data_IF_633478322926
#
_entry.id   IF_633478322926
#
_cell.length_a   1.000
_cell.length_b   1.000
_cell.length_c   1.000
_cell.angle_alpha   90.00
_cell.angle_beta   90.00
_cell.angle_gamma   90.00
#
_symmetry.space_group_name_H-M   'P 1'
#
loop_
_entity.id
_entity.type
_entity.pdbx_description
1 polymer ?
#
# COMPACT_ATOMS: atom_id res chain seq x y z
N UNK A 1 -56.48 12.11 7.30
CA UNK A 1 -55.66 12.88 6.68
C UNK A 1 -54.44 11.59 5.80
N UNK A 2 -54.55 11.66 4.75
CA UNK A 2 -54.07 9.99 3.81
C UNK A 2 -52.47 10.49 4.00
N UNK A 3 -51.62 9.41 4.01
CA UNK A 3 -50.41 10.02 4.05
C UNK A 3 -50.10 9.58 2.41
N UNK A 4 -49.36 10.64 2.05
CA UNK A 4 -48.78 10.27 0.39
C UNK A 4 -48.02 9.52 -0.09
N UNK A 5 -48.04 8.03 -0.71
CA UNK A 5 -46.96 7.40 -0.98
C UNK A 5 -46.12 7.78 -2.02
N UNK A 6 -44.97 7.92 -1.28
CA UNK A 6 -43.96 8.46 -3.01
C UNK A 6 -43.71 7.72 -4.42
N UNK A 7 -43.75 7.76 -4.92
CA UNK A 7 -43.43 7.22 -6.68
C UNK A 7 -42.19 6.64 -6.33
N UNK A 8 -41.99 5.05 -6.94
CA UNK A 8 -41.20 4.31 -6.90
C UNK A 8 -40.74 4.84 -8.86
N UNK A 9 -39.42 5.67 -8.60
CA UNK A 9 -38.44 5.74 -9.86
C UNK A 9 -37.49 4.91 -9.86
N UNK A 10 -38.04 3.76 -11.18
CA UNK A 10 -37.22 2.69 -10.91
C UNK A 10 -36.37 3.39 -11.80
N UNK A 11 -35.09 2.98 -11.25
CA UNK A 11 -33.68 3.31 -12.44
C UNK A 11 -33.38 2.59 -13.63
N UNK A 12 -34.19 3.18 -14.49
CA UNK A 12 -33.95 2.46 -15.94
C UNK A 12 -32.18 2.72 -16.31
N UNK A 13 -31.22 2.60 -16.00
CA UNK A 13 -29.99 2.82 -16.73
C UNK A 13 -28.87 1.96 -15.93
N UNK A 14 -28.79 0.78 -16.55
CA UNK A 14 -27.56 0.27 -16.52
C UNK A 14 -26.41 0.97 -17.73
N UNK A 15 -25.53 0.68 -17.47
CA UNK A 15 -24.19 1.31 -18.34
C UNK A 15 -24.56 1.53 -19.62
N UNK A 16 -24.82 2.37 -20.11
CA UNK A 16 -25.55 2.29 -21.51
C UNK A 16 -23.84 2.71 -22.39
N UNK A 17 -23.80 1.52 -22.90
CA UNK A 17 -22.40 2.00 -23.93
C UNK A 17 -23.10 3.55 -24.38
N UNK A 18 -21.62 4.26 -24.13
CA UNK A 18 -21.94 5.43 -25.25
C UNK A 18 -22.25 5.48 -26.90
N UNK A 19 -23.20 5.52 -27.05
CA UNK A 19 -23.78 5.53 -28.45
C UNK A 19 -23.00 6.23 -29.18
N UNK A 20 -22.50 6.28 -30.26
CA UNK A 20 -22.01 6.43 -31.38
C UNK A 20 -22.59 8.41 -31.54
N UNK A 21 -22.21 9.32 -30.73
CA UNK A 21 -22.87 10.07 -30.65
C UNK A 21 -23.19 10.91 -31.87
N UNK A 22 -24.37 12.07 -31.94
CA UNK A 22 -24.78 12.87 -33.55
C UNK A 22 -23.63 13.30 -33.71
N UNK A 23 -21.88 13.11 -33.47
CA UNK A 23 -21.16 13.82 -34.33
C UNK A 23 -20.26 13.32 -35.30
N UNK A 24 -20.90 11.43 -35.75
CA UNK A 24 -20.14 10.94 -36.52
C UNK A 24 -19.43 10.79 -37.99
N UNK A 25 -20.51 12.11 -38.31
CA UNK A 25 -20.23 12.59 -39.38
C UNK A 25 -19.78 14.09 -39.48
N UNK A 26 -18.81 14.41 -39.03
CA UNK A 26 -18.29 15.76 -38.86
C UNK A 26 -17.21 16.26 -39.88
N UNK A 27 -17.55 17.19 -40.60
CA UNK A 27 -16.42 17.52 -41.51
C UNK A 27 -15.14 17.75 -40.14
N UNK A 28 -13.73 17.65 -41.48
CA UNK A 28 -12.70 18.26 -40.40
C UNK A 28 -12.45 19.13 -39.40
N UNK A 29 -13.44 20.31 -40.06
CA UNK A 29 -13.25 21.78 -39.60
C UNK A 29 -14.40 21.79 -38.47
N UNK A 30 -15.46 20.88 -38.74
CA UNK A 30 -16.34 20.60 -37.39
C UNK A 30 -16.01 20.38 -35.93
N UNK A 31 -14.83 19.04 -36.52
CA UNK A 31 -14.47 18.58 -35.62
C UNK A 31 -13.25 19.21 -34.84
N UNK A 32 -12.65 19.86 -35.81
CA UNK A 32 -11.61 20.95 -35.11
C UNK A 32 -12.50 22.06 -34.60
N UNK A 33 -13.73 22.87 -34.99
CA UNK A 33 -14.48 23.34 -34.01
C UNK A 33 -14.50 23.10 -32.33
N UNK A 34 -15.19 21.75 -32.53
CA UNK A 34 -15.49 20.97 -31.66
C UNK A 34 -14.52 20.80 -30.12
N UNK A 35 -13.63 20.28 -30.93
CA UNK A 35 -12.32 20.19 -30.08
C UNK A 35 -11.73 21.69 -29.41
N UNK A 36 -11.97 22.61 -30.34
CA UNK A 36 -11.06 23.83 -29.43
C UNK A 36 -12.29 24.19 -28.28
N UNK A 37 -13.41 24.04 -28.73
CA UNK A 37 -14.38 24.44 -27.19
C UNK A 37 -14.00 23.68 -26.19
N UNK A 38 -14.02 22.08 -26.39
CA UNK A 38 -13.80 21.38 -25.34
C UNK A 38 -12.24 21.60 -24.61
N UNK A 39 -11.00 22.10 -25.39
CA UNK A 39 -9.82 22.64 -24.80
C UNK A 39 -10.38 23.80 -24.15
N UNK A 40 -10.93 24.51 -24.62
CA UNK A 40 -10.75 26.13 -23.68
C UNK A 40 -11.91 25.75 -22.77
N UNK A 41 -12.80 25.16 -22.94
CA UNK A 41 -13.45 24.69 -21.21
C UNK A 41 -12.59 23.36 -20.51
N UNK A 42 -11.77 22.80 -20.73
CA UNK A 42 -10.89 22.37 -19.78
C UNK A 42 -10.13 23.17 -19.38
N UNK A 43 -8.84 23.98 -20.22
CA UNK A 43 -7.99 25.03 -20.04
C UNK A 43 -8.71 25.58 -18.93
N UNK A 44 -10.25 26.08 -18.84
CA UNK A 44 -10.53 27.22 -17.81
C UNK A 44 -10.71 26.23 -16.60
N UNK A 45 -11.45 25.02 -16.44
CA UNK A 45 -11.43 24.74 -15.40
C UNK A 45 -10.31 24.41 -14.45
N UNK A 46 -9.02 23.78 -15.45
CA UNK A 46 -7.41 23.60 -15.30
C UNK A 46 -7.03 24.99 -14.31
N UNK A 47 -7.53 25.95 -14.68
CA UNK A 47 -7.22 27.00 -14.10
C UNK A 47 -7.82 27.41 -12.65
N UNK A 48 -8.97 27.19 -12.65
CA UNK A 48 -9.76 27.05 -11.52
C UNK A 48 -9.21 26.26 -10.09
N UNK A 49 -8.81 24.81 -10.94
CA UNK A 49 -7.97 23.98 -10.28
C UNK A 49 -6.96 24.50 -9.42
N UNK A 50 -5.71 25.33 -10.10
CA UNK A 50 -4.83 25.74 -10.23
C UNK A 50 -4.89 26.48 -9.12
N UNK A 51 -6.08 27.31 -9.31
CA UNK A 51 -6.28 28.68 -8.07
C UNK A 51 -6.85 27.75 -6.78
N UNK A 52 -8.03 26.72 -6.73
CA UNK A 52 -8.16 26.46 -5.67
C UNK A 52 -7.41 25.83 -4.61
N UNK A 53 -6.21 25.37 -5.67
CA UNK A 53 -5.16 24.28 -4.81
C UNK A 53 -4.01 25.35 -4.39
N UNK A 54 -3.97 26.47 -5.03
CA UNK A 54 -3.02 27.47 -4.39
C UNK A 54 -3.75 28.21 -2.82
N UNK A 55 -4.77 28.29 -3.13
CA UNK A 55 -5.78 28.68 -2.27
C UNK A 55 -6.06 27.91 -0.61
N UNK A 56 -5.98 26.58 -1.26
CA UNK A 56 -6.10 25.15 -0.06
C UNK A 56 -4.51 25.80 0.32
N UNK A 57 -3.66 25.58 -0.17
CA UNK A 57 -1.86 25.60 0.17
C UNK A 57 -1.62 26.99 1.12
N UNK A 58 -2.30 28.37 0.51
CA UNK A 58 -2.48 29.18 1.68
C UNK A 58 -3.32 28.85 3.38
N UNK A 59 -4.26 28.57 3.05
CA UNK A 59 -5.24 28.52 3.90
C UNK A 59 -4.20 27.14 5.17
N UNK A 60 -3.90 26.51 4.32
CA UNK A 60 -2.77 25.35 5.25
C UNK A 60 -1.72 25.91 5.97
N UNK A 61 -0.99 26.96 5.37
CA UNK A 61 0.01 27.86 6.16
C UNK A 61 -0.64 28.63 7.09
N UNK A 62 -1.29 29.24 6.59
CA UNK A 62 -1.87 30.27 7.82
C UNK A 62 -2.59 29.55 9.35
N UNK A 63 -3.07 28.43 9.29
CA UNK A 63 -3.53 27.78 9.97
C UNK A 63 -2.34 27.28 10.72
N UNK A 64 -1.04 26.57 9.81
CA UNK A 64 0.32 26.74 10.47
C UNK A 64 0.79 27.46 11.12
N UNK A 65 0.45 28.81 11.13
CA UNK A 65 1.10 29.47 11.42
C UNK A 65 0.20 29.63 12.84
N UNK A 66 -0.61 30.00 12.89
CA UNK A 66 -1.69 29.72 14.28
C UNK A 66 -1.53 28.76 15.18
N UNK A 67 -0.68 27.39 14.85
CA UNK A 67 -0.45 26.48 15.44
C UNK A 67 -1.19 25.49 15.22
N UNK A 68 -2.06 25.34 14.39
CA UNK A 68 -2.77 23.96 14.05
C UNK A 68 -2.26 23.26 12.73
N UNK A 69 -1.76 21.85 13.64
CA UNK A 69 -1.15 21.22 12.10
C UNK A 69 -2.62 20.54 11.23
N UNK A 70 -1.51 20.43 10.05
CA UNK A 70 -2.29 20.31 8.86
C UNK A 70 -2.92 18.63 8.98
N UNK A 71 -2.28 17.73 9.89
CA UNK A 71 -2.88 16.48 10.22
C UNK A 71 -4.47 16.34 11.10
N UNK A 72 -4.44 17.48 12.16
CA UNK A 72 -5.13 17.60 13.02
C UNK A 72 -6.52 18.28 11.79
N UNK A 73 -6.43 19.18 10.64
CA UNK A 73 -7.25 19.73 10.28
C UNK A 73 -7.73 18.95 9.33
N UNK A 74 -6.94 18.00 8.48
CA UNK A 74 -7.32 17.03 7.82
C UNK A 74 -8.30 15.84 8.92
N UNK A 75 -7.73 15.85 9.94
CA UNK A 75 -8.69 14.39 10.31
C UNK A 75 -10.16 15.05 10.93
N UNK A 76 -9.76 16.14 10.94
CA UNK A 76 -11.39 16.95 11.84
C UNK A 76 -12.23 16.92 10.24
N UNK A 77 -11.86 17.63 9.16
CA UNK A 77 -12.81 17.29 7.76
C UNK A 77 -13.14 15.87 7.51
N UNK A 78 -12.19 14.66 7.96
CA UNK A 78 -12.52 13.98 7.61
C UNK A 78 -13.32 12.88 8.52
N UNK A 79 -13.81 13.50 10.24
CA UNK A 79 -14.62 13.53 11.41
C UNK A 79 -16.23 13.87 10.68
N UNK A 80 -16.22 15.05 9.82
CA UNK A 80 -17.36 15.48 9.79
C UNK A 80 -17.70 15.27 8.24
N UNK A 81 -16.77 14.76 7.15
CA UNK A 81 -17.34 13.85 6.18
C UNK A 81 -17.53 12.24 6.47
N UNK A 82 -17.16 11.68 6.94
CA UNK A 82 -17.46 10.32 7.27
C UNK A 82 -18.54 10.09 8.34
N UNK A 83 -18.89 8.86 8.06
CA UNK A 83 -20.28 8.44 9.27
C UNK A 83 -19.22 7.52 10.06
N UNK A 84 -19.98 7.75 11.13
CA UNK A 84 -18.94 7.50 12.60
C UNK A 84 -18.31 6.16 12.65
N UNK A 85 -19.31 5.16 12.34
CA UNK A 85 -18.62 3.51 11.88
C UNK A 85 -17.86 3.43 11.20
N UNK A 86 -17.62 4.04 10.03
CA UNK A 86 -16.86 3.91 8.91
C UNK A 86 -15.20 4.52 9.90
N UNK A 87 -15.16 5.47 11.06
CA UNK A 87 -14.01 6.21 11.41
C UNK A 87 -13.77 5.18 12.66
N UNK A 88 -14.68 4.61 12.94
CA UNK A 88 -14.57 3.51 14.29
C UNK A 88 -14.02 2.40 13.20
N UNK A 89 -14.41 2.15 12.71
CA UNK A 89 -13.83 0.46 12.02
C UNK A 89 -12.11 0.91 11.44
N UNK A 90 -11.92 1.88 10.55
CA UNK A 90 -10.85 2.43 10.38
C UNK A 90 -9.98 2.34 11.64
N UNK A 91 -10.31 3.47 12.58
CA UNK A 91 -9.07 2.91 13.78
C UNK A 91 -9.09 1.56 14.61
N UNK A 92 -9.90 1.17 14.22
CA UNK A 92 -9.84 -0.23 15.12
C UNK A 92 -8.69 -1.06 13.94
N UNK A 93 -9.01 -1.27 12.72
CA UNK A 93 -8.00 -1.48 11.47
C UNK A 93 -6.49 -1.01 11.79
N UNK A 94 -6.42 0.34 11.99
CA UNK A 94 -5.57 1.12 12.22
C UNK A 94 -4.34 0.47 13.66
N UNK A 95 -5.48 0.14 14.84
CA UNK A 95 -5.21 -0.52 15.76
C UNK A 95 -4.46 -1.63 16.04
N UNK A 96 -5.57 -2.44 14.85
CA UNK A 96 -5.19 -3.57 14.63
C UNK A 96 -3.66 -4.12 13.82
N UNK A 97 -3.29 -3.62 13.12
CA UNK A 97 -2.44 -2.82 12.30
C UNK A 97 -0.93 -2.97 13.10
N UNK A 98 -1.13 -1.93 14.05
CA UNK A 98 -0.18 -1.48 15.26
C UNK A 98 0.17 -2.47 16.13
N UNK A 99 -0.48 -3.38 16.54
CA UNK A 99 -0.95 -4.44 17.11
C UNK A 99 0.25 -5.84 16.35
N UNK A 100 -0.30 -5.81 15.32
CA UNK A 100 0.56 -6.79 14.23
C UNK A 100 2.02 -6.64 14.12
N UNK A 101 2.61 -5.37 14.13
CA UNK A 101 3.70 -4.48 13.92
C UNK A 101 4.31 -4.29 14.62
N UNK A 102 4.08 -4.49 16.10
CA UNK A 102 4.35 -4.57 17.45
C UNK A 102 4.77 -3.33 17.96
N UNK A 103 3.80 -2.01 17.14
CA UNK A 103 3.87 -1.11 17.19
C UNK A 103 3.18 -0.51 18.52
N UNK A 104 4.23 0.39 19.66
CA UNK A 104 2.75 0.86 21.02
C UNK A 104 1.68 1.34 20.93
N UNK A 105 1.71 2.10 20.06
CA UNK A 105 -0.13 2.25 19.77
C UNK A 105 -0.90 1.28 19.54
N UNK A 106 -0.59 0.13 19.46
CA UNK A 106 -1.56 -1.16 19.51
C UNK A 106 -1.65 -2.16 20.79
N UNK A 107 -1.01 -1.72 21.74
CA UNK A 107 -0.90 -1.46 23.52
C UNK A 107 -2.25 -0.95 23.88
N UNK A 108 -3.32 -1.72 24.69
CA UNK A 108 -4.16 -0.62 25.58
C UNK A 108 -3.49 0.16 26.66
N UNK A 109 -2.55 1.27 26.08
CA UNK A 109 -1.80 1.96 26.71
C UNK A 109 -2.84 2.94 28.26
N UNK A 110 -4.30 3.25 27.98
CA UNK A 110 -5.31 3.81 28.35
C UNK A 110 -5.31 3.52 29.90
N UNK A 111 -5.12 2.49 30.71
CA UNK A 111 -4.76 2.22 32.03
C UNK A 111 -3.21 2.34 32.57
N UNK A 112 -2.66 1.85 31.80
CA UNK A 112 -1.12 2.21 32.33
C UNK A 112 -0.08 2.73 31.29
N UNK A 113 0.73 3.74 31.72
CA UNK A 113 1.55 4.62 31.09
C UNK A 113 2.60 3.61 30.46
N UNK A 114 2.70 2.64 30.65
CA UNK A 114 4.15 1.69 30.02
C UNK A 114 2.90 0.41 29.47
N UNK A 115 3.98 -0.50 28.17
CA UNK A 115 3.64 -1.36 27.68
C UNK A 115 4.04 -2.88 29.17
N UNK A 116 2.89 -3.20 29.49
CA UNK A 116 2.76 -4.63 30.45
C UNK A 116 3.92 -5.43 30.29
N UNK A 117 4.18 -5.75 28.85
CA UNK A 117 4.85 -7.01 28.92
C UNK A 117 6.38 -6.48 29.18
N UNK A 118 6.69 -8.18 29.50
CA UNK A 118 7.90 -8.53 30.01
C UNK A 118 8.79 -8.34 29.05
N UNK A 119 10.48 -7.78 29.31
CA UNK A 119 11.59 -7.48 28.56
C UNK A 119 11.83 -8.34 27.70
N UNK A 120 11.98 -9.53 28.04
CA UNK A 120 11.72 -10.54 27.25
C UNK A 120 10.96 -10.75 25.88
N UNK A 121 9.64 -10.88 26.21
CA UNK A 121 9.07 -11.21 25.22
C UNK A 121 9.10 -9.73 24.51
N UNK A 122 8.86 -9.00 24.38
CA UNK A 122 9.23 -7.83 23.73
C UNK A 122 10.46 -7.60 23.05
N UNK A 123 11.63 -7.90 23.23
CA UNK A 123 12.76 -8.30 22.78
C UNK A 123 12.75 -9.44 21.49
N UNK A 124 11.84 -10.60 21.95
CA UNK A 124 11.25 -12.02 20.83
C UNK A 124 10.60 -11.03 19.73
N UNK A 125 9.75 -10.32 20.23
CA UNK A 125 9.14 -10.20 19.33
C UNK A 125 9.50 -8.95 18.01
N UNK A 126 10.09 -7.99 18.71
CA UNK A 126 10.88 -7.05 18.33
C UNK A 126 12.06 -7.85 16.67
N UNK A 127 12.82 -9.18 17.10
CA UNK A 127 13.43 -9.63 16.74
C UNK A 127 13.31 -10.27 15.12
N UNK A 128 11.93 -10.67 15.63
CA UNK A 128 11.15 -11.17 15.06
C UNK A 128 10.56 -10.08 13.82
N UNK A 129 10.16 -9.13 14.20
CA UNK A 129 9.70 -7.73 12.89
C UNK A 129 11.25 -7.56 12.41
N UNK A 130 12.60 -7.37 12.86
CA UNK A 130 13.35 -6.84 11.89
C UNK A 130 14.09 -8.36 11.18
N UNK A 131 13.83 -9.78 11.59
CA UNK A 131 14.09 -10.87 10.75
C UNK A 131 12.71 -10.95 9.44
N UNK A 132 11.68 -10.25 9.67
CA UNK A 132 10.55 -10.51 8.51
C UNK A 132 10.75 -8.83 7.80
N UNK A 133 11.40 -7.97 8.41
CA UNK A 133 11.96 -6.87 7.57
C UNK A 133 12.80 -7.30 6.94
N UNK A 134 13.57 -8.06 6.89
CA UNK A 134 15.22 -8.34 6.43
C UNK A 134 16.13 -7.98 6.99
N UNK A 135 16.10 -7.35 7.90
CA UNK A 135 17.62 -6.37 8.37
C UNK A 135 18.39 -7.59 8.86
N UNK A 136 19.44 -6.61 8.95
CA UNK A 136 20.84 -7.93 9.58
C UNK A 136 20.56 -8.15 10.80
N UNK A 137 21.00 -9.61 11.56
CA UNK A 137 20.85 -9.72 12.76
C UNK A 137 21.64 -8.55 13.65
N UNK A 138 21.55 -7.66 14.04
CA UNK A 138 22.16 -6.54 14.68
C UNK A 138 21.28 -6.41 16.16
N UNK A 139 21.19 -7.15 17.02
CA UNK A 139 20.55 -6.75 18.15
C UNK A 139 21.36 -5.58 19.09
N UNK A 140 20.89 -4.92 19.83
CA UNK A 140 21.30 -3.53 20.48
C UNK A 140 22.54 -3.72 21.33
N UNK A 141 23.68 -3.77 21.49
CA UNK A 141 24.72 -3.89 22.90
C UNK A 141 24.37 -3.40 24.05
N UNK A 142 23.39 -2.39 24.36
CA UNK A 142 22.52 -2.36 25.39
C UNK A 142 21.58 -3.30 26.28
N UNK A 143 21.69 -4.10 25.30
CA UNK A 143 20.40 -5.09 25.66
C UNK A 143 21.31 -6.03 26.85
N UNK A 144 20.48 -6.11 27.94
CA UNK A 144 21.01 -7.87 28.76
C UNK A 144 20.67 -9.05 27.73
N UNK A 145 22.03 -9.71 28.49
CA UNK A 145 22.08 -11.25 27.65
C UNK A 145 20.88 -11.60 27.35
N UNK A 146 20.12 -11.48 28.37
CA UNK A 146 18.81 -12.69 27.69
C UNK A 146 18.19 -11.90 26.85
N UNK A 147 17.62 -10.60 27.24
CA UNK A 147 17.12 -10.15 26.42
C UNK A 147 17.94 -10.23 24.74
N UNK A 148 19.20 -10.23 24.65
CA UNK A 148 19.47 -10.06 23.07
C UNK A 148 19.05 -11.69 22.70
N UNK A 149 19.71 -12.60 23.67
CA UNK A 149 19.03 -13.79 23.59
C UNK A 149 17.72 -14.01 22.73
N UNK A 150 16.64 -13.40 23.36
CA UNK A 150 15.45 -13.87 23.07
C UNK A 150 15.06 -12.53 21.62
N UNK A 151 15.95 -11.31 21.51
CA UNK A 151 15.74 -10.76 20.11
C UNK A 151 16.38 -11.59 18.92
N UNK A 152 17.77 -12.46 19.26
CA UNK A 152 17.72 -13.20 18.32
C UNK A 152 17.19 -14.70 17.69
N UNK A 153 16.48 -15.22 18.77
CA UNK A 153 15.36 -16.04 18.15
C UNK A 153 14.33 -16.03 17.64
N UNK A 154 14.19 -14.22 18.31
CA UNK A 154 13.02 -13.65 17.11
C UNK A 154 13.58 -13.57 15.76
N UNK A 155 14.60 -13.21 15.42
CA UNK A 155 14.66 -12.89 14.26
C UNK A 155 15.12 -13.85 13.10
N UNK A 156 15.62 -15.06 14.31
CA UNK A 156 15.76 -16.68 13.10
C UNK A 156 14.07 -16.86 12.94
N UNK A 157 12.90 -16.65 13.97
CA UNK A 157 11.92 -17.04 13.45
C UNK A 157 11.19 -16.39 12.45
N UNK A 158 11.73 -14.80 12.59
CA UNK A 158 11.10 -14.18 11.39
C UNK A 158 11.83 -14.26 9.79
N UNK A 159 13.01 -14.87 9.62
CA UNK A 159 13.74 -15.41 8.89
C UNK A 159 12.74 -16.42 8.02
N UNK A 160 12.44 -17.57 9.15
CA UNK A 160 12.62 -18.73 8.60
C UNK A 160 11.20 -18.61 8.14
N UNK A 161 9.85 -17.31 8.56
CA UNK A 161 8.87 -17.42 8.04
C UNK A 161 9.19 -16.59 6.70
N UNK A 162 9.80 -15.76 6.78
CA UNK A 162 9.89 -15.29 5.57
C UNK A 162 11.09 -16.17 4.12
N UNK A 163 11.35 -17.32 4.62
CA UNK A 163 12.15 -18.31 4.05
C UNK A 163 11.51 -19.46 3.48
N UNK A 164 10.28 -19.90 4.24
CA UNK A 164 9.19 -20.14 3.93
C UNK A 164 8.44 -19.60 2.70
N UNK A 165 7.62 -18.24 2.62
CA UNK A 165 7.54 -17.55 1.64
C UNK A 165 8.29 -17.83 0.16
N UNK A 166 9.02 -17.54 0.37
CA UNK A 166 10.05 -17.50 -0.62
C UNK A 166 10.91 -18.94 -1.29
N UNK A 167 10.46 -20.15 -0.73
CA UNK A 167 9.93 -21.51 -0.80
C UNK A 167 8.97 -21.81 -1.83
N UNK A 168 7.77 -20.84 -1.65
CA UNK A 168 6.84 -20.79 -2.21
C UNK A 168 6.77 -20.00 -3.57
N UNK A 169 7.28 -19.22 -3.72
CA UNK A 169 7.53 -18.10 -5.00
C UNK A 169 7.95 -19.23 -5.92
N UNK A 170 7.50 -18.37 -7.07
CA UNK A 170 7.42 -18.98 -8.70
C UNK A 170 8.25 -20.06 -8.81
N UNK A 171 7.90 -21.39 -9.26
CA UNK A 171 8.18 -22.03 -10.04
C UNK A 171 8.57 -21.05 -11.61
N UNK A 172 10.31 -21.87 -11.71
CA UNK A 172 10.70 -21.46 -13.13
C UNK A 172 11.16 -20.10 -13.42
N UNK A 173 12.44 -20.15 -13.64
CA UNK A 173 13.44 -20.23 -14.72
C UNK A 173 14.19 -21.35 -15.07
N UNK A 174 14.15 -21.99 -14.29
CA UNK A 174 15.15 -23.10 -13.97
C UNK A 174 14.97 -24.51 -14.92
N UNK A 175 13.51 -24.59 -14.96
CA UNK A 175 12.89 -25.61 -16.66
C UNK A 175 13.89 -25.26 -17.82
N UNK A 176 13.86 -24.22 -17.72
CA UNK A 176 14.64 -23.60 -19.20
C UNK A 176 16.18 -23.98 -19.36
N UNK A 177 16.92 -24.34 -18.14
CA UNK A 177 18.64 -24.86 -18.51
C UNK A 177 19.00 -26.14 -18.37
N UNK A 178 17.56 -27.01 -17.46
CA UNK A 178 18.66 -28.29 -17.17
C UNK A 178 17.61 -29.58 -18.20
N UNK A 179 16.77 -29.24 -19.05
CA UNK A 179 16.56 -30.58 -20.14
C UNK A 179 17.26 -30.42 -21.65
N UNK A 180 18.50 -29.81 -21.90
CA UNK A 180 19.70 -30.11 -22.81
C UNK A 180 20.60 -30.88 -22.97
N UNK A 181 21.36 -30.99 -21.63
CA UNK A 181 22.90 -31.22 -21.64
C UNK A 181 23.20 -31.80 -20.17
N UNK A 182 22.41 -33.00 -20.00
CA UNK A 182 22.59 -34.70 -19.62
C UNK A 182 22.59 -35.69 -20.06
N UNK A 183 22.85 -35.94 -21.52
CA UNK A 183 22.71 -37.50 -21.84
C UNK A 183 23.67 -36.65 -23.51
N UNK A 184 24.76 -36.58 -23.44
CA UNK A 184 25.64 -37.19 -24.85
C UNK A 184 27.06 -37.40 -23.95
N UNK A 185 27.44 -38.29 -23.55
CA UNK A 185 28.56 -39.25 -23.85
C UNK A 185 29.13 -39.45 -24.72
N UNK A 186 29.88 -38.68 -25.78
CA UNK A 186 30.69 -39.05 -26.88
C UNK A 186 31.76 -38.43 -26.98
N UNK A 187 33.31 -38.93 -25.92
CA UNK A 187 34.97 -38.88 -26.23
C UNK A 187 35.02 -38.41 -27.89
N UNK A 188 35.13 -36.96 -27.68
CA UNK A 188 35.68 -36.67 -28.98
C UNK A 188 37.25 -37.08 -29.86
N UNK A 189 37.55 -37.66 -30.65
CA UNK A 189 38.23 -38.64 -31.57
C UNK A 189 39.74 -37.77 -31.57
N UNK A 190 39.49 -36.15 -31.00
CA UNK A 190 40.73 -35.10 -31.24
C UNK A 190 42.27 -35.38 -30.49
N UNK A 191 41.91 -36.49 -29.39
CA UNK A 191 42.92 -36.23 -28.27
C UNK A 191 43.97 -37.97 -28.69
N UNK A 192 43.63 -38.41 -29.70
CA UNK A 192 44.23 -39.97 -30.06
C UNK A 192 45.35 -39.76 -30.82
N UNK A 193 45.22 -38.50 -31.48
CA UNK A 193 46.66 -38.37 -32.57
C UNK A 193 47.46 -37.58 -31.98
N UNK A 194 47.77 -37.21 -30.47
CA UNK A 194 48.62 -36.53 -30.07
C UNK A 194 49.69 -37.30 -29.30
N UNK A 195 49.44 -38.49 -29.09
CA UNK A 195 49.96 -39.72 -28.35
C UNK A 195 50.68 -40.88 -28.68
N UNK A 196 51.24 -40.63 -30.29
CA UNK A 196 51.81 -41.65 -30.85
C UNK A 196 53.36 -40.80 -31.26
#
# INVERSE_FOLDING_TARGET
MARGRKPNLKVVGGPSEAGKGHNSELTDEQQLRLLRGHVDKITSLKAKVASATAELRNAYKTAKSDGVPKEDIDFAIALEKDDDDKMIQRRRRETELARLLNHPIGTQFEMFDSDPRPLAERSFEDGKQAGLKGKDCAPDNAMGDEARNKWIEGWHAGQAILAQKFAKGPATPEVLRDSEKVDAKKVDDFDEVASK
#
